data_IF_133915821408
#
_entry.id   IF_133915821408
#
_cell.length_a   1.000
_cell.length_b   1.000
_cell.length_c   1.000
_cell.angle_alpha   90.00
_cell.angle_beta   90.00
_cell.angle_gamma   90.00
#
_symmetry.space_group_name_H-M   'P 1'
#
loop_
_entity.id
_entity.type
_entity.pdbx_description
1 polymer ?
#
# COMPACT_ATOMS: atom_id res chain seq x y z
N UNK A 1 -13.94 15.51 -16.21
CA UNK A 1 -12.83 16.44 -15.51
C UNK A 1 -12.90 15.81 -14.18
N UNK A 2 -11.44 15.19 -13.87
CA UNK A 2 -11.17 14.67 -12.45
C UNK A 2 -11.52 16.13 -11.74
N UNK A 3 -12.23 15.74 -10.10
CA UNK A 3 -11.62 17.27 -9.53
C UNK A 3 -11.09 16.54 -8.33
N UNK A 4 -10.96 17.14 -7.42
CA UNK A 4 -10.05 16.90 -5.74
C UNK A 4 -10.99 15.80 -5.37
N UNK A 5 -12.22 15.70 -5.17
CA UNK A 5 -13.05 14.27 -4.33
C UNK A 5 -12.74 13.26 -5.28
N UNK A 6 -12.74 13.33 -6.54
CA UNK A 6 -12.36 12.01 -7.50
C UNK A 6 -11.35 11.21 -7.41
N UNK A 7 -10.36 12.67 -7.41
CA UNK A 7 -8.63 12.30 -6.78
C UNK A 7 -8.73 11.59 -5.58
N UNK A 8 -9.23 12.15 -4.37
CA UNK A 8 -9.33 11.44 -3.20
C UNK A 8 -10.20 10.49 -3.03
N UNK A 9 -11.03 9.93 -3.77
CA UNK A 9 -11.74 8.46 -3.65
C UNK A 9 -10.92 7.72 -4.74
N UNK A 10 -9.94 7.98 -5.47
CA UNK A 10 -8.86 7.56 -6.59
C UNK A 10 -7.82 6.72 -5.33
N UNK A 11 -7.17 7.70 -4.45
CA UNK A 11 -6.12 7.71 -3.69
C UNK A 11 -6.67 6.93 -2.05
N UNK A 12 -7.90 6.59 -2.49
CA UNK A 12 -8.05 5.82 -0.86
C UNK A 12 -8.25 4.39 -1.43
N UNK A 13 -9.30 4.24 -2.45
CA UNK A 13 -9.13 3.40 -3.27
C UNK A 13 -7.78 2.40 -3.33
N UNK A 14 -6.79 2.92 -3.95
CA UNK A 14 -5.31 2.16 -4.07
C UNK A 14 -4.95 2.54 -2.70
N UNK A 15 -5.07 2.94 -1.41
CA UNK A 15 -4.24 2.58 -0.30
C UNK A 15 -5.14 1.58 0.15
N UNK A 16 -6.29 0.87 0.04
CA UNK A 16 -6.84 -0.01 0.75
C UNK A 16 -6.41 -0.98 0.04
N UNK A 17 -6.45 -1.20 -1.22
CA UNK A 17 -5.76 -2.37 -1.89
C UNK A 17 -4.48 -2.62 -2.18
N UNK A 18 -3.63 -1.52 -1.50
CA UNK A 18 -2.56 -1.87 -0.85
C UNK A 18 -2.31 -2.38 0.15
N UNK A 19 -3.20 -1.98 0.98
CA UNK A 19 -3.33 -2.57 2.38
C UNK A 19 -3.68 -3.75 2.45
N UNK A 20 -4.73 -3.99 1.70
CA UNK A 20 -5.31 -5.86 1.28
C UNK A 20 -4.15 -6.62 1.27
N UNK A 21 -3.13 -6.05 0.29
CA UNK A 21 -2.57 -6.69 -0.49
C UNK A 21 -1.56 -7.25 0.88
N UNK A 22 -0.88 -6.12 1.32
CA UNK A 22 0.27 -6.47 2.62
C UNK A 22 -0.62 -7.12 3.51
N UNK A 23 -1.76 -7.21 3.94
CA UNK A 23 -2.27 -8.00 5.08
C UNK A 23 -2.31 -9.66 4.51
N UNK A 24 -2.56 -9.62 3.19
CA UNK A 24 -2.72 -10.97 2.39
C UNK A 24 -1.06 -11.88 1.98
N UNK A 25 -0.15 -10.61 2.22
CA UNK A 25 1.63 -11.22 2.23
C UNK A 25 1.89 -11.73 3.48
N UNK A 26 1.61 -10.52 4.45
CA UNK A 26 1.48 -11.30 6.04
C UNK A 26 1.10 -12.66 6.38
N UNK A 27 -0.56 -12.31 6.17
CA UNK A 27 -0.45 -14.30 6.54
C UNK A 27 -0.22 -14.85 5.47
N UNK A 28 0.33 -15.07 4.23
CA UNK A 28 1.44 -15.79 3.58
C UNK A 28 2.47 -16.13 4.57
N UNK A 29 3.20 -15.08 4.68
CA UNK A 29 4.60 -15.66 5.37
C UNK A 29 4.41 -16.16 7.16
N UNK A 30 3.15 -15.81 7.59
CA UNK A 30 2.84 -16.06 8.86
C UNK A 30 2.16 -17.47 8.86
N UNK A 31 1.79 -18.12 7.66
CA UNK A 31 1.40 -19.64 7.41
C UNK A 31 2.34 -20.77 6.65
N UNK A 32 3.57 -19.89 6.42
CA UNK A 32 4.97 -20.53 5.93
C UNK A 32 5.99 -20.72 7.53
N UNK A 33 5.57 -19.95 8.00
CA UNK A 33 6.60 -19.55 9.24
C UNK A 33 5.73 -20.94 10.33
N UNK A 34 4.95 -21.17 10.53
CA UNK A 34 4.28 -21.70 11.01
C UNK A 34 4.31 -23.59 10.51
N UNK A 35 4.58 -23.26 9.37
CA UNK A 35 4.98 -24.89 8.46
C UNK A 35 6.37 -25.59 8.18
N UNK A 36 6.75 -24.07 8.98
CA UNK A 36 8.73 -24.35 9.44
C UNK A 36 9.35 -24.34 7.87
N UNK A 37 8.39 -23.19 7.37
CA UNK A 37 9.49 -22.55 5.96
C UNK A 37 10.01 -21.11 6.38
N UNK A 38 10.63 -20.52 5.79
CA UNK A 38 10.93 -19.37 5.97
C UNK A 38 10.00 -18.23 5.82
N UNK A 39 9.79 -16.70 5.81
CA UNK A 39 9.15 -16.32 5.17
C UNK A 39 9.07 -15.71 3.81
N UNK A 40 8.14 -15.62 3.36
CA UNK A 40 8.30 -15.68 1.51
C UNK A 40 8.47 -13.99 1.25
N UNK A 41 7.79 -13.26 1.81
CA UNK A 41 8.43 -11.52 1.58
C UNK A 41 8.64 -10.95 2.92
N UNK A 42 9.83 -10.16 2.49
CA UNK A 42 10.58 -9.77 3.49
C UNK A 42 10.40 -8.45 3.64
N UNK A 43 11.26 -7.79 4.78
CA UNK A 43 11.05 -6.11 5.10
C UNK A 43 10.93 -5.30 3.87
N UNK A 44 11.94 -6.11 3.26
CA UNK A 44 11.99 -4.61 1.58
C UNK A 44 10.82 -4.80 1.09
N UNK A 45 10.13 -5.60 0.54
CA UNK A 45 9.39 -5.71 0.07
C UNK A 45 7.79 -5.39 0.73
N UNK A 46 7.78 -5.02 1.90
CA UNK A 46 6.74 -3.92 2.77
C UNK A 46 7.24 -2.53 2.92
N UNK A 47 8.54 -2.49 2.84
CA UNK A 47 9.34 -1.09 2.61
C UNK A 47 8.58 -0.34 1.46
N UNK A 48 8.67 -1.19 -0.25
CA UNK A 48 8.52 -1.04 -1.12
C UNK A 48 6.89 -0.36 -1.26
N UNK A 49 6.00 -1.24 -0.35
CA UNK A 49 4.52 -0.71 -0.54
C UNK A 49 4.47 0.18 0.12
N UNK A 50 5.18 0.41 1.42
CA UNK A 50 4.93 1.94 2.41
C UNK A 50 5.63 3.05 1.50
N UNK A 51 6.69 3.04 0.80
CA UNK A 51 6.81 3.53 0.04
C UNK A 51 6.51 4.24 -1.29
N UNK A 52 5.92 3.43 -2.00
CA UNK A 52 4.80 3.76 -2.79
C UNK A 52 3.51 4.41 -2.65
N UNK A 53 3.03 3.85 -1.22
CA UNK A 53 1.94 4.59 -0.91
C UNK A 53 1.74 6.20 -0.49
N UNK A 54 3.34 6.53 -0.20
CA UNK A 54 4.12 7.93 0.60
C UNK A 54 4.27 8.55 -0.81
N UNK A 55 4.50 7.91 -1.93
CA UNK A 55 4.75 8.89 -3.06
C UNK A 55 3.27 8.91 -3.79
N UNK A 56 2.21 7.92 -4.14
CA UNK A 56 1.19 8.59 -3.94
C UNK A 56 0.65 9.64 -2.96
N UNK A 57 0.35 9.57 -1.93
CA UNK A 57 -0.03 10.68 -1.41
C UNK A 57 0.23 12.17 -1.17
N UNK A 58 2.12 11.97 -1.40
CA UNK A 58 2.62 13.02 -1.75
C UNK A 58 2.04 13.75 -3.51
N UNK A 59 2.02 12.99 -4.25
CA UNK A 59 1.29 13.07 -5.57
C UNK A 59 0.62 13.93 -5.73
N UNK A 60 -0.70 13.29 -5.10
CA UNK A 60 -2.39 13.75 -4.24
C UNK A 60 -2.12 14.88 -3.40
N UNK A 61 -1.16 15.31 -2.44
CA UNK A 61 -0.84 16.76 -2.21
C UNK A 61 -0.95 18.12 -2.99
N UNK A 62 0.37 17.66 -4.08
CA UNK A 62 1.00 17.98 -5.21
C UNK A 62 -0.25 18.66 -5.81
N UNK A 63 -0.81 17.62 -6.37
CA UNK A 63 -1.97 18.21 -7.65
C UNK A 63 -2.83 18.91 -6.88
N UNK A 64 -3.46 18.53 -5.30
CA UNK A 64 -4.95 18.74 -4.85
C UNK A 64 -4.23 20.33 -4.02
N UNK A 65 -3.24 21.21 -3.95
CA UNK A 65 -2.83 21.63 -3.32
C UNK A 65 -3.09 21.57 -1.60
N UNK A 66 -3.30 20.49 -1.09
CA UNK A 66 -3.43 20.07 0.18
C UNK A 66 -2.08 19.92 0.94
N UNK A 67 -2.16 20.77 2.14
CA UNK A 67 -0.84 20.53 2.79
C UNK A 67 -0.71 19.53 4.12
#
# INVERSE_FOLDING_TARGET
MENNIDKAAILIAESVAIMVEALGMKSYNDDRIQNGFSAGYDDSTFRYMAEDLSKKIEKFKNETGVK
#
